data_IF_044163238295
#
_entry.id   IF_044163238295
#
_cell.length_a   1.000
_cell.length_b   1.000
_cell.length_c   1.000
_cell.angle_alpha   90.00
_cell.angle_beta   90.00
_cell.angle_gamma   90.00
#
_symmetry.space_group_name_H-M   'P 1'
#
loop_
_entity.id
_entity.type
_entity.pdbx_description
1 polymer ?
#
# COMPACT_ATOMS: atom_id res chain seq x y z
N UNK A 1 12.90 -5.18 -15.97
CA UNK A 1 11.89 -4.46 -16.02
C UNK A 1 11.34 -3.65 -14.71
N UNK A 2 11.53 -4.63 -13.47
CA UNK A 2 10.71 -4.03 -12.55
C UNK A 2 11.50 -3.22 -11.73
N UNK A 3 12.73 -3.54 -11.67
CA UNK A 3 13.91 -2.94 -10.75
C UNK A 3 14.27 -1.14 -11.59
N UNK A 4 14.60 -1.42 -12.97
CA UNK A 4 14.77 0.18 -13.55
C UNK A 4 13.53 0.74 -12.88
N UNK A 5 12.24 0.73 -13.25
CA UNK A 5 11.12 1.59 -13.02
C UNK A 5 10.96 1.74 -11.36
N UNK A 6 11.49 0.77 -10.83
CA UNK A 6 11.80 1.39 -9.44
C UNK A 6 12.89 2.56 -9.13
N UNK A 7 13.95 2.45 -9.61
CA UNK A 7 15.06 3.37 -9.42
C UNK A 7 14.51 4.54 -9.99
N UNK A 8 13.45 4.95 -11.31
CA UNK A 8 13.37 6.05 -11.45
C UNK A 8 12.19 6.92 -10.90
N UNK A 9 11.39 6.08 -10.17
CA UNK A 9 10.38 6.67 -9.16
C UNK A 9 11.13 7.12 -8.44
N UNK A 10 12.11 6.27 -7.58
CA UNK A 10 12.70 6.59 -6.29
C UNK A 10 13.81 8.03 -6.30
N UNK A 11 14.26 8.08 -7.48
CA UNK A 11 15.04 9.61 -7.87
C UNK A 11 13.77 10.55 -8.31
N UNK A 12 12.68 10.25 -8.58
CA UNK A 12 11.76 10.95 -8.75
C UNK A 12 11.34 11.71 -8.06
N UNK A 13 11.01 10.81 -6.50
CA UNK A 13 10.57 11.20 -5.49
C UNK A 13 11.67 12.01 -4.22
N UNK A 14 12.79 11.40 -4.74
CA UNK A 14 14.28 12.19 -3.77
C UNK A 14 14.01 13.52 -3.77
N UNK A 15 13.44 14.74 -4.80
CA UNK A 15 13.28 15.83 -5.04
C UNK A 15 12.18 16.15 -4.32
N UNK A 16 11.06 15.45 -4.14
CA UNK A 16 9.83 16.04 -3.43
C UNK A 16 10.01 15.86 -2.36
N UNK A 17 9.07 17.18 -1.18
CA UNK A 17 9.04 17.45 -0.26
C UNK A 17 8.02 16.50 0.60
N UNK A 18 8.06 16.57 1.86
CA UNK A 18 7.24 15.91 2.76
C UNK A 18 5.99 15.87 2.24
N UNK A 19 5.16 17.14 2.10
CA UNK A 19 3.88 17.81 1.42
C UNK A 19 3.64 16.93 0.25
N UNK A 20 4.59 17.13 -0.40
CA UNK A 20 4.18 16.51 -2.20
C UNK A 20 4.25 15.54 -2.28
N UNK A 21 4.97 14.38 -1.27
CA UNK A 21 4.53 13.20 -0.72
C UNK A 21 3.13 12.32 -0.72
N UNK A 22 2.79 13.74 0.74
CA UNK A 22 1.29 13.36 0.93
C UNK A 22 0.31 13.67 0.19
N UNK A 23 0.20 14.79 -0.50
CA UNK A 23 -0.66 14.98 -1.96
C UNK A 23 -0.56 14.01 -2.92
N UNK A 24 0.75 13.24 -3.30
CA UNK A 24 0.81 12.07 -4.04
C UNK A 24 0.05 10.98 -3.53
N UNK A 25 0.21 10.91 -2.35
CA UNK A 25 -0.34 9.44 -1.74
C UNK A 25 -1.84 9.55 -1.30
N UNK A 26 -2.13 10.60 -1.40
CA UNK A 26 -3.78 10.99 -1.40
C UNK A 26 -4.07 10.90 -2.43
N UNK A 27 -3.37 11.05 -3.70
CA UNK A 27 -4.06 10.79 -4.83
C UNK A 27 -4.53 9.36 -5.49
N UNK A 28 -3.36 8.22 -4.75
CA UNK A 28 -3.67 7.09 -4.99
C UNK A 28 -4.73 6.48 -4.04
N UNK A 29 -4.47 7.03 -2.85
CA UNK A 29 -5.05 6.45 -1.54
C UNK A 29 -6.42 7.37 -0.87
N UNK A 30 -7.26 7.92 -1.21
CA UNK A 30 -7.80 8.91 -1.01
C UNK A 30 -8.46 9.38 0.84
N UNK A 31 -8.20 7.76 0.86
CA UNK A 31 -8.58 7.33 2.57
C UNK A 31 -7.63 7.64 3.47
N UNK A 32 -6.49 7.53 3.31
CA UNK A 32 -5.32 8.31 4.34
C UNK A 32 -5.57 9.80 4.04
N UNK A 33 -5.71 10.06 5.40
CA UNK A 33 -5.89 11.62 6.04
C UNK A 33 -4.24 11.99 5.91
N UNK A 34 -4.41 13.69 5.90
CA UNK A 34 -3.23 14.17 6.36
C UNK A 34 -2.38 13.82 7.50
N UNK A 35 -3.75 13.87 8.55
CA UNK A 35 -2.97 13.97 10.00
C UNK A 35 -2.66 12.01 10.36
N UNK A 36 -3.29 11.45 9.43
CA UNK A 36 -2.26 9.87 9.66
C UNK A 36 -1.17 10.11 8.97
N UNK A 37 -1.11 10.43 7.29
CA UNK A 37 0.08 10.19 7.09
C UNK A 37 1.48 11.40 7.30
N UNK A 38 1.15 12.55 8.26
CA UNK A 38 2.25 13.30 9.12
C UNK A 38 2.77 12.51 10.30
N UNK A 39 2.35 11.46 10.55
CA UNK A 39 2.87 10.39 11.87
C UNK A 39 4.40 9.74 11.02
N UNK A 40 4.35 9.68 9.82
CA UNK A 40 4.91 8.57 8.90
C UNK A 40 6.72 9.67 8.18
N UNK A 41 8.11 9.31 8.65
CA UNK A 41 8.93 10.36 7.87
C UNK A 41 8.52 10.13 6.47
N UNK A 42 10.05 10.83 5.96
CA UNK A 42 10.15 11.05 4.49
C UNK A 42 10.32 9.98 3.87
N UNK A 43 11.26 9.08 4.69
CA UNK A 43 11.58 7.39 3.90
C UNK A 43 10.42 6.78 3.84
N UNK A 44 9.44 6.32 5.12
CA UNK A 44 8.18 5.91 5.17
C UNK A 44 7.11 6.07 3.91
N UNK A 45 7.39 7.46 4.24
CA UNK A 45 6.51 8.00 3.28
C UNK A 45 6.56 7.82 1.23
N UNK A 46 7.92 7.37 0.77
CA UNK A 46 8.58 7.51 -0.31
C UNK A 46 8.50 5.81 -0.33
N UNK A 47 8.43 5.38 0.62
CA UNK A 47 8.30 3.78 0.73
C UNK A 47 6.81 3.38 0.67
N UNK A 48 5.88 3.94 1.24
CA UNK A 48 4.47 4.13 1.11
C UNK A 48 3.90 4.30 -0.64
N UNK A 49 4.25 5.32 -0.92
CA UNK A 49 4.01 5.93 -2.62
C UNK A 49 4.66 5.00 -3.40
N UNK A 50 5.62 3.98 -3.53
CA UNK A 50 6.22 3.41 -4.37
C UNK A 50 5.39 2.09 -3.90
N UNK A 51 4.77 1.79 -3.12
CA UNK A 51 3.83 0.13 -2.89
C UNK A 51 2.65 0.89 -3.31
N UNK A 52 1.82 2.12 -3.06
CA UNK A 52 0.69 2.69 -4.00
C UNK A 52 1.17 2.31 -5.43
N UNK A 53 1.89 2.70 -6.08
CA UNK A 53 1.93 2.97 -7.31
C UNK A 53 2.17 1.38 -8.23
N UNK A 54 3.06 0.53 -7.45
CA UNK A 54 2.97 -0.50 -7.78
C UNK A 54 1.85 -1.81 -7.67
N UNK A 55 0.93 -0.92 -6.87
CA UNK A 55 -0.26 -1.57 -6.42
C UNK A 55 -1.50 -1.60 -7.63
N UNK A 56 -1.48 -0.02 -8.09
CA UNK A 56 -2.00 0.63 -8.76
C UNK A 56 -2.10 -0.11 -10.12
N UNK A 57 -1.30 -0.87 -10.58
CA UNK A 57 -1.20 -1.98 -12.12
C UNK A 57 -1.91 -2.58 -12.12
N UNK A 58 -3.39 -2.30 -13.14
CA UNK A 58 -4.10 -3.96 -13.07
C UNK A 58 -3.15 -4.82 -13.37
N UNK A 59 -3.92 -5.48 -11.98
CA UNK A 59 -3.47 -7.10 -11.90
C UNK A 59 -3.68 -8.04 -12.68
N UNK A 60 -2.90 -7.82 -13.50
CA UNK A 60 -2.66 -8.86 -14.85
C UNK A 60 -3.38 -9.98 -14.82
N UNK A 61 -3.80 -10.59 -16.02
CA UNK A 61 -4.43 -12.03 -16.22
C UNK A 61 -3.96 -13.17 -15.30
N UNK A 62 -2.68 -12.83 -14.56
CA UNK A 62 -2.19 -14.11 -13.89
C UNK A 62 -2.02 -13.91 -12.40
N UNK A 63 -2.65 -12.47 -11.68
CA UNK A 63 -2.93 -12.15 -10.30
C UNK A 63 -4.49 -12.69 -10.17
N UNK A 64 -4.43 -14.02 -10.34
CA UNK A 64 -5.48 -14.60 -9.58
C UNK A 64 -5.31 -14.75 -7.92
N UNK A 65 -5.81 -14.71 -7.30
CA UNK A 65 -5.99 -14.98 -5.79
C UNK A 65 -6.10 -16.93 -6.21
N UNK A 66 -5.01 -17.34 -5.94
CA UNK A 66 -4.81 -18.85 -5.57
C UNK A 66 -5.44 -19.23 -3.93
N UNK A 67 -6.65 -19.41 -4.10
CA UNK A 67 -6.82 -19.79 -2.61
C UNK A 67 -6.11 -21.47 -2.26
N UNK A 68 -5.39 -21.60 -1.33
CA UNK A 68 -5.28 -23.19 -0.92
C UNK A 68 -6.74 -23.40 -0.78
N UNK A 69 -6.48 -24.85 -1.49
CA UNK A 69 -8.14 -25.93 -0.95
C UNK A 69 -8.10 -25.82 0.72
N UNK A 70 -7.40 -25.92 1.69
CA UNK A 70 -7.60 -26.31 3.17
C UNK A 70 -7.76 -25.14 3.74
N UNK A 71 -8.27 -23.57 3.47
CA UNK A 71 -8.31 -22.61 4.57
C UNK A 71 -10.32 -21.84 4.18
N UNK A 72 -11.34 -22.41 4.95
CA UNK A 72 -12.63 -22.16 5.21
C UNK A 72 -12.73 -20.34 5.23
N UNK A 73 -13.46 -20.16 4.28
CA UNK A 73 -13.50 -18.47 3.86
C UNK A 73 -13.96 -17.62 5.04
N UNK A 74 -14.38 -17.77 5.76
CA UNK A 74 -14.90 -17.08 7.15
C UNK A 74 -14.65 -18.47 8.70
N UNK A 75 -13.79 -17.73 9.67
CA UNK A 75 -13.85 -18.18 10.78
C UNK A 75 -14.53 -17.44 11.82
N UNK A 76 -15.57 -17.65 12.43
CA UNK A 76 -15.69 -16.88 13.63
C UNK A 76 -15.71 -17.46 15.05
N UNK A 77 -15.19 -16.69 16.21
CA UNK A 77 -14.62 -17.39 17.51
C UNK A 77 -15.77 -16.91 18.35
N UNK A 78 -16.78 -18.04 18.32
CA UNK A 78 -18.06 -17.68 19.27
C UNK A 78 -16.98 -17.87 21.30
N UNK A 79 -16.82 -16.65 21.97
CA UNK A 79 -16.58 -16.47 23.26
C UNK A 79 -17.58 -16.98 23.73
N UNK A 80 -16.70 -18.35 24.33
CA UNK A 80 -17.62 -18.94 25.60
C UNK A 80 -18.17 -17.70 27.05
N UNK A 81 -18.96 -17.88 27.24
CA UNK A 81 -19.33 -17.11 28.08
C UNK A 81 -19.66 -17.80 29.67
N UNK A 82 -18.86 -18.12 29.82
CA UNK A 82 -18.52 -19.03 31.40
C UNK A 82 -19.29 -18.50 32.51
N UNK A 83 -20.99 -19.00 32.61
CA UNK A 83 -21.76 -19.20 33.59
C UNK A 83 -21.67 -19.57 35.11
#
# INVERSE_FOLDING_TARGET
GLLEAKSIVSAGTALLTQEDLVDRIRLYNPSATAQFLARFDRCELEMYLQHLIATSVPRGRGARWERPNETPAITFRIADDDA
#
